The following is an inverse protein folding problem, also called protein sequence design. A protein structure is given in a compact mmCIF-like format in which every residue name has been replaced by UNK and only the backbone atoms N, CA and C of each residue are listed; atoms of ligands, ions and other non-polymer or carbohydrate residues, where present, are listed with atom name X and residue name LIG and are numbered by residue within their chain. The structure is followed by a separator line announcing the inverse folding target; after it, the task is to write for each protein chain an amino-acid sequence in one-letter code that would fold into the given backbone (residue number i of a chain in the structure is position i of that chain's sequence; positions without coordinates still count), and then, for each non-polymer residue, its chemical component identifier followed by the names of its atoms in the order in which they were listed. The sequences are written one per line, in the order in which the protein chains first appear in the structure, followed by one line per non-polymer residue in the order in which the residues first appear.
data_IF_306864654171
#
_entry.id   IF_306864654171
#
_cell.length_a   1.000
_cell.length_b   1.000
_cell.length_c   1.000
_cell.angle_alpha   90.00
_cell.angle_beta   90.00
_cell.angle_gamma   90.00
#
_symmetry.space_group_name_H-M   'P 1'
#
loop_
_entity.id
_entity.type
_entity.pdbx_description
1 polymer ?
#
# COMPACT_ATOMS: atom_id res chain seq x y z
N UNK A 1 -34.37 1.49 -36.92
CA UNK A 1 -32.68 1.03 -36.22
C UNK A 1 -32.67 2.80 -35.68
N UNK A 2 -32.67 3.49 -34.18
CA UNK A 2 -32.69 4.79 -34.22
C UNK A 2 -30.82 5.26 -34.59
N UNK A 3 -31.20 6.41 -34.88
CA UNK A 3 -30.17 7.16 -35.69
C UNK A 3 -28.99 7.14 -34.52
N UNK A 4 -29.60 7.53 -33.35
CA UNK A 4 -28.76 8.05 -32.20
C UNK A 4 -28.10 6.57 -31.67
N UNK A 5 -28.42 5.70 -31.86
CA UNK A 5 -27.76 4.48 -31.69
C UNK A 5 -26.56 4.14 -32.49
N UNK A 6 -26.87 4.22 -34.28
CA UNK A 6 -25.90 4.63 -35.03
C UNK A 6 -24.67 5.06 -34.71
N UNK A 7 -24.57 6.28 -34.80
CA UNK A 7 -23.46 7.23 -33.88
C UNK A 7 -22.75 7.38 -32.88
N UNK A 8 -23.70 6.50 -32.17
CA UNK A 8 -22.55 6.01 -30.88
C UNK A 8 -21.62 4.68 -31.30
N UNK A 9 -22.07 3.89 -31.59
CA UNK A 9 -21.86 2.44 -32.55
C UNK A 9 -20.50 3.03 -33.33
N UNK A 10 -20.69 4.19 -33.98
CA UNK A 10 -19.46 4.47 -34.95
C UNK A 10 -18.54 4.88 -33.63
N UNK A 11 -18.46 5.78 -33.26
CA UNK A 11 -18.19 6.39 -32.18
C UNK A 11 -16.95 5.02 -31.76
N UNK A 12 -17.72 3.84 -30.69
CA UNK A 12 -16.82 3.18 -30.32
C UNK A 12 -16.12 2.29 -31.40
N UNK A 13 -16.52 1.77 -32.51
CA UNK A 13 -15.91 1.39 -33.65
C UNK A 13 -14.16 1.94 -33.80
N UNK A 14 -14.90 3.44 -34.05
CA UNK A 14 -13.13 4.28 -34.26
C UNK A 14 -12.35 4.37 -33.43
N UNK A 15 -12.83 4.58 -32.23
CA UNK A 15 -12.09 4.73 -30.98
C UNK A 15 -11.52 3.08 -30.67
N UNK A 16 -11.98 2.59 -30.68
CA UNK A 16 -11.39 0.92 -30.79
C UNK A 16 -10.39 0.44 -31.63
N UNK A 17 -10.41 1.30 -32.68
CA UNK A 17 -9.32 0.91 -33.99
C UNK A 17 -7.94 1.79 -33.54
N UNK A 18 -8.11 3.45 -32.97
CA UNK A 18 -7.11 3.94 -32.93
C UNK A 18 -6.61 3.06 -31.80
N UNK A 19 -6.98 2.91 -30.63
CA UNK A 19 -6.70 2.09 -29.46
C UNK A 19 -5.69 0.63 -29.64
N UNK A 20 -6.41 0.48 -30.65
CA UNK A 20 -5.86 -1.53 -31.69
C UNK A 20 -4.10 -0.79 -31.99
N UNK A 21 -4.51 0.80 -32.63
CA UNK A 21 -3.27 0.66 -33.36
C UNK A 21 -1.88 1.06 -32.29
N UNK A 22 -2.65 2.24 -31.43
CA UNK A 22 -1.57 3.12 -30.49
C UNK A 22 -1.59 2.75 -29.28
N UNK A 23 -2.16 1.80 -28.43
CA UNK A 23 -2.47 1.76 -27.20
C UNK A 23 -1.24 0.48 -26.37
N UNK A 24 -0.65 -0.06 -26.92
CA UNK A 24 0.78 -1.11 -26.97
C UNK A 24 1.76 -0.18 -26.94
N UNK A 25 2.22 0.87 -27.50
CA UNK A 25 3.12 1.84 -27.31
C UNK A 25 3.29 2.78 -26.71
N UNK A 26 4.26 3.12 -26.26
CA UNK A 26 4.43 4.57 -24.99
C UNK A 26 5.18 5.68 -26.07
N UNK A 27 4.66 6.83 -25.04
CA UNK A 27 5.13 7.98 -25.95
C UNK A 27 6.57 8.28 -26.16
N UNK A 28 7.37 6.84 -25.08
CA UNK A 28 9.00 6.94 -25.56
C UNK A 28 9.20 6.14 -26.55
N UNK A 29 8.22 5.47 -27.34
CA UNK A 29 8.44 4.08 -27.77
C UNK A 29 8.63 2.70 -27.37
N UNK A 30 8.15 2.62 -26.16
CA UNK A 30 8.94 0.89 -25.37
C UNK A 30 7.21 0.76 -25.92
N UNK A 31 7.30 -0.88 -25.64
CA UNK A 31 5.86 -1.22 -25.14
C UNK A 31 5.06 -1.15 -23.92
N UNK A 32 4.04 -0.83 -24.22
CA UNK A 32 3.38 -0.25 -22.91
C UNK A 32 2.63 -2.03 -22.23
N UNK A 33 2.32 -1.69 -20.95
CA UNK A 33 2.22 -3.56 -20.57
C UNK A 33 0.36 -3.47 -20.77
N UNK A 34 0.19 -4.53 -20.83
CA UNK A 34 -1.13 -5.02 -21.01
C UNK A 34 -2.28 -4.41 -19.87
N UNK A 35 -1.63 -4.02 -18.80
CA UNK A 35 -2.65 -3.31 -17.82
C UNK A 35 -2.33 -1.63 -17.90
N UNK A 36 -1.67 -1.10 -18.53
CA UNK A 36 -1.34 -0.43 -18.76
C UNK A 36 -2.38 0.17 -20.63
N UNK A 37 -2.52 -0.30 -21.26
CA UNK A 37 -2.92 -0.40 -22.62
C UNK A 37 -4.72 -0.40 -21.97
N UNK A 38 -4.80 -1.28 -21.15
CA UNK A 38 -6.43 -1.68 -20.78
C UNK A 38 -7.05 -0.47 -19.78
N UNK A 39 -6.14 0.07 -19.49
CA UNK A 39 -6.37 1.61 -18.46
C UNK A 39 -6.63 2.96 -19.36
N UNK A 40 -5.62 2.85 -20.40
CA UNK A 40 -6.17 3.72 -21.47
C UNK A 40 -7.32 3.69 -22.15
N UNK A 41 -7.89 2.24 -22.26
CA UNK A 41 -8.86 2.00 -23.20
C UNK A 41 -10.09 2.06 -22.30
N UNK A 42 -9.63 1.72 -21.09
CA UNK A 42 -10.88 1.84 -19.62
C UNK A 42 -11.66 3.36 -19.96
N UNK A 43 -9.90 4.19 -19.60
CA UNK A 43 -10.24 5.86 -19.58
C UNK A 43 -10.68 6.81 -21.02
N UNK A 44 -10.36 5.90 -21.64
CA UNK A 44 -11.12 6.54 -23.00
C UNK A 44 -12.63 6.30 -23.40
N UNK A 45 -12.79 5.26 -23.52
CA UNK A 45 -14.06 4.56 -23.22
C UNK A 45 -15.49 5.24 -22.38
N UNK A 46 -14.85 5.71 -21.20
CA UNK A 46 -15.23 6.21 -20.00
C UNK A 46 -15.46 7.40 -20.71
N UNK A 47 -14.60 8.50 -20.80
CA UNK A 47 -14.80 9.52 -21.24
C UNK A 47 -15.67 10.39 -22.45
N UNK A 48 -15.53 9.04 -23.65
CA UNK A 48 -16.14 9.63 -24.72
C UNK A 48 -17.81 9.01 -24.45
N UNK A 49 -18.11 8.30 -23.62
CA UNK A 49 -19.38 7.76 -23.03
C UNK A 49 -19.82 9.00 -22.55
N UNK A 50 -19.14 9.48 -21.42
CA UNK A 50 -19.82 10.79 -20.80
C UNK A 50 -19.48 12.06 -21.53
N UNK A 51 -19.32 12.41 -22.54
CA UNK A 51 -19.20 13.20 -23.64
C UNK A 51 -21.14 13.03 -24.42
N UNK A 52 -20.91 11.92 -24.49
CA UNK A 52 -22.36 11.61 -25.25
C UNK A 52 -23.37 11.74 -24.24
N UNK A 53 -23.03 11.45 -23.25
CA UNK A 53 -24.30 11.87 -21.60
C UNK A 53 -24.35 13.45 -21.97
N UNK A 54 -23.40 14.25 -21.75
CA UNK A 54 -23.66 15.36 -21.44
C UNK A 54 -24.06 16.13 -22.66
N UNK A 55 -24.48 15.22 -23.77
CA UNK A 55 -24.84 15.65 -25.26
C UNK A 55 -24.07 16.17 -26.56
N UNK A 56 -22.61 15.91 -26.28
CA UNK A 56 -21.63 15.89 -27.07
C UNK A 56 -21.79 15.01 -27.99
N UNK A 57 -22.86 15.34 -29.31
CA UNK A 57 -22.65 13.96 -30.10
C UNK A 57 -21.41 12.96 -30.79
N UNK A 58 -20.41 13.49 -30.44
CA UNK A 58 -19.23 13.33 -31.35
C UNK A 58 -19.51 11.36 -32.23
N UNK A 59 -19.06 11.46 -33.40
CA UNK A 59 -19.03 10.27 -33.96
C UNK A 59 -18.00 9.95 -33.85
N UNK A 60 -16.81 10.97 -34.78
CA UNK A 60 -15.41 10.84 -34.81
C UNK A 60 -14.74 10.91 -33.88
N UNK A 61 -13.77 10.25 -33.08
CA UNK A 61 -13.07 10.42 -31.41
C UNK A 61 -12.30 11.37 -32.07
N UNK A 62 -11.42 11.54 -33.16
CA UNK A 62 -10.48 12.75 -34.27
C UNK A 62 -11.24 14.26 -34.13
N UNK A 63 -12.44 14.33 -33.90
CA UNK A 63 -13.01 15.58 -33.47
C UNK A 63 -13.50 16.21 -32.05
N UNK A 64 -12.40 15.64 -31.25
CA UNK A 64 -12.32 16.15 -29.96
C UNK A 64 -11.85 17.38 -29.90
N UNK A 65 -12.53 18.22 -28.99
CA UNK A 65 -11.70 19.55 -29.06
C UNK A 65 -11.57 19.92 -27.18
N UNK A 66 -11.17 20.99 -27.16
CA UNK A 66 -10.87 21.89 -26.02
C UNK A 66 -11.74 21.75 -25.03
N UNK A 67 -13.01 22.23 -26.07
CA UNK A 67 -14.40 22.85 -25.28
C UNK A 67 -14.69 21.24 -24.81
N UNK A 68 -14.43 20.43 -25.30
CA UNK A 68 -15.23 18.99 -25.11
C UNK A 68 -14.70 18.77 -23.74
N UNK A 69 -12.91 18.56 -23.82
CA UNK A 69 -12.51 18.48 -22.53
C UNK A 69 -13.14 19.51 -20.91
N UNK A 70 -13.03 20.57 -21.59
CA UNK A 70 -13.46 21.69 -20.60
C UNK A 70 -14.92 20.86 -20.01
N UNK A 71 -16.01 20.56 -20.86
CA UNK A 71 -17.31 20.14 -20.78
C UNK A 71 -17.33 18.83 -19.79
N UNK A 72 -16.18 18.16 -19.98
CA UNK A 72 -15.86 16.74 -19.84
C UNK A 72 -15.68 17.02 -18.20
N UNK A 73 -14.59 17.74 -17.91
CA UNK A 73 -14.44 18.25 -16.23
C UNK A 73 -15.61 18.88 -15.76
N UNK A 74 -16.09 19.94 -16.13
CA UNK A 74 -17.31 20.42 -15.66
C UNK A 74 -17.97 19.25 -14.62
N UNK A 75 -18.78 18.79 -15.88
CA UNK A 75 -19.57 17.35 -16.05
C UNK A 75 -18.69 16.06 -14.42
N UNK A 76 -17.38 16.34 -15.03
CA UNK A 76 -16.91 15.06 -13.75
C UNK A 76 -17.10 16.01 -12.34
N UNK A 77 -16.43 17.22 -12.43
CA UNK A 77 -16.91 18.07 -10.84
C UNK A 77 -18.16 17.93 -10.47
N UNK A 78 -19.21 18.31 -11.15
CA UNK A 78 -20.42 18.22 -10.89
C UNK A 78 -21.30 16.83 -10.27
N UNK A 79 -20.36 15.79 -10.57
CA UNK A 79 -21.02 13.93 -10.60
C UNK A 79 -20.19 13.95 -9.76
N UNK A 80 -18.96 14.84 -8.94
CA UNK A 80 -18.61 14.30 -7.62
C UNK A 80 -17.08 13.43 -7.61
N UNK A 81 -16.78 13.59 -8.91
CA UNK A 81 -15.71 12.36 -9.45
C UNK A 81 -14.33 12.91 -8.79
N UNK A 82 -14.03 11.76 -8.07
CA UNK A 82 -12.94 12.24 -7.18
C UNK A 82 -11.96 12.86 -8.36
N UNK A 83 -10.99 13.75 -8.07
CA UNK A 83 -9.59 14.49 -8.65
C UNK A 83 -9.10 13.96 -8.93
N UNK A 84 -8.52 12.90 -8.56
CA UNK A 84 -7.27 11.62 -8.89
C UNK A 84 -7.67 10.96 -9.99
N UNK A 85 -9.04 10.58 -10.52
CA UNK A 85 -9.73 9.98 -11.37
C UNK A 85 -10.17 10.49 -12.50
N UNK A 86 -10.39 12.09 -12.15
CA UNK A 86 -10.59 13.18 -13.28
C UNK A 86 -8.84 13.07 -14.01
N UNK A 87 -7.86 13.80 -13.11
CA UNK A 87 -6.62 13.68 -13.41
C UNK A 87 -6.12 12.92 -14.16
N UNK A 88 -6.25 10.99 -14.05
CA UNK A 88 -5.95 10.21 -14.75
C UNK A 88 -6.64 9.95 -16.47
N UNK A 89 -7.94 10.33 -16.42
CA UNK A 89 -8.81 10.82 -17.20
C UNK A 89 -8.18 11.58 -18.69
N UNK A 90 -7.63 12.90 -17.88
CA UNK A 90 -7.35 13.70 -18.56
C UNK A 90 -5.76 13.49 -18.79
N UNK A 91 -4.95 12.30 -18.03
CA UNK A 91 -4.24 12.05 -18.94
C UNK A 91 -3.73 10.91 -20.32
N UNK A 92 -5.45 10.53 -19.75
CA UNK A 92 -5.68 9.54 -20.86
C UNK A 92 -6.11 10.24 -22.14
N UNK A 93 -6.31 11.34 -21.93
CA UNK A 93 -6.92 12.43 -23.21
C UNK A 93 -5.64 12.71 -23.48
N UNK A 94 -4.71 13.46 -23.23
CA UNK A 94 -3.72 13.89 -23.44
C UNK A 94 -2.83 12.69 -24.61
N UNK A 95 -2.81 11.73 -24.03
CA UNK A 95 -1.98 10.82 -24.32
C UNK A 95 -2.90 10.30 -25.79
N UNK A 96 -4.37 10.93 -26.36
CA UNK A 96 -4.95 10.05 -26.97
C UNK A 96 -4.70 11.18 -28.08
N UNK A 97 -4.50 12.70 -27.30
CA UNK A 97 -4.64 13.96 -28.25
C UNK A 97 -3.26 13.70 -29.20
N UNK A 98 -2.49 12.98 -29.12
CA UNK A 98 -0.90 13.00 -29.12
C UNK A 98 -1.16 12.12 -30.44
N UNK A 99 -1.93 10.96 -30.20
CA UNK A 99 -2.19 9.80 -31.33
C UNK A 99 -2.61 10.29 -32.23
N UNK A 100 -3.86 11.67 -32.49
CA UNK A 100 -4.60 12.14 -33.50
C UNK A 100 -3.68 13.51 -33.96
N UNK A 101 -2.78 13.68 -33.73
CA UNK A 101 -1.84 15.14 -33.75
C UNK A 101 -2.27 16.43 -33.23
N UNK A 102 -3.34 16.07 -31.95
CA UNK A 102 -3.93 17.41 -30.88
C UNK A 102 -3.08 17.57 -30.15
N UNK A 103 -1.58 17.37 -29.61
CA UNK A 103 -1.40 17.07 -28.64
C UNK A 103 -1.29 18.32 -27.17
N UNK A 104 -1.73 19.50 -27.70
CA UNK A 104 -1.77 20.97 -26.53
C UNK A 104 -2.77 21.03 -26.45
N UNK A 105 -3.93 20.09 -27.04
CA UNK A 105 -5.15 20.44 -26.46
C UNK A 105 -5.98 20.02 -25.31
N UNK A 106 -5.39 19.59 -24.32
CA UNK A 106 -5.48 19.11 -23.29
C UNK A 106 -4.97 19.75 -22.25
N UNK A 107 -4.91 20.71 -21.21
CA UNK A 107 -4.52 21.17 -20.21
C UNK A 107 -4.78 21.19 -19.05
N UNK A 108 -4.45 21.72 -17.97
CA UNK A 108 -4.45 21.22 -16.59
C UNK A 108 -5.67 21.44 -15.88
N UNK A 109 -6.15 20.35 -14.98
CA UNK A 109 -7.31 20.15 -14.08
C UNK A 109 -7.83 21.59 -13.79
N UNK A 110 -7.04 22.42 -13.08
CA UNK A 110 -7.50 24.13 -12.80
C UNK A 110 -7.74 25.03 -14.03
N UNK A 111 -7.24 24.76 -15.15
CA UNK A 111 -7.43 25.51 -15.97
C UNK A 111 -8.85 25.21 -16.93
N UNK A 112 -8.99 23.96 -16.37
CA UNK A 112 -10.56 23.66 -17.46
C UNK A 112 -11.53 24.44 -16.00
N UNK A 113 -11.37 24.17 -15.01
CA UNK A 113 -11.83 24.64 -13.27
C UNK A 113 -11.19 26.17 -12.71
N UNK A 114 -11.79 26.92 -13.56
CA UNK A 114 -11.18 27.93 -12.55
C UNK A 114 -11.75 28.65 -11.64
N UNK A 115 -13.05 28.51 -11.31
CA UNK A 115 -13.66 28.71 -10.26
C UNK A 115 -13.70 28.11 -9.05
N UNK A 116 -12.78 26.76 -9.56
CA UNK A 116 -12.78 26.14 -8.11
C UNK A 116 -11.60 25.94 -7.26
N UNK A 117 -11.48 26.26 -6.65
CA UNK A 117 -10.06 26.15 -5.64
C UNK A 117 -9.21 25.57 -5.84
N UNK A 118 -7.55 25.98 -6.27
CA UNK A 118 -6.62 25.29 -7.09
C UNK A 118 -6.25 24.21 -6.00
N UNK A 119 -6.35 24.20 -4.77
CA UNK A 119 -6.01 22.98 -3.60
C UNK A 119 -7.09 22.05 -3.48
N UNK A 120 -7.92 22.44 -4.12
CA UNK A 120 -9.23 21.18 -4.01
C UNK A 120 -8.79 20.34 -5.42
N UNK A 121 -8.29 20.74 -6.37
CA UNK A 121 -7.78 20.19 -7.64
C UNK A 121 -6.39 19.84 -7.27
N UNK A 122 -5.87 19.69 -5.99
CA UNK A 122 -4.58 18.73 -5.94
C UNK A 122 -4.91 17.55 -5.66
N UNK A 123 -4.12 16.87 -5.85
CA UNK A 123 -3.76 15.33 -5.20
C UNK A 123 -2.76 15.12 -4.40
N UNK A 124 -3.03 15.11 -2.73
CA UNK A 124 -2.13 14.38 -2.25
C UNK A 124 -1.99 12.88 -1.92
N UNK A 125 -0.65 13.12 -1.67
CA UNK A 125 -0.06 11.42 -2.03
C UNK A 125 0.06 10.98 -0.76
N UNK A 126 0.85 11.56 0.21
CA UNK A 126 1.20 11.50 1.33
C UNK A 126 0.10 10.80 1.90
N UNK A 127 0.12 9.77 2.62
CA UNK A 127 -0.89 9.29 4.04
C UNK A 127 -1.26 10.09 5.00
N UNK A 128 -2.03 10.40 5.38
CA UNK A 128 -2.15 11.28 6.75
C UNK A 128 -2.50 10.26 7.51
N UNK A 129 -3.14 9.44 7.34
CA UNK A 129 -3.71 8.04 8.21
C UNK A 129 -2.96 6.53 7.29
N UNK A 130 -2.73 5.74 8.74
CA UNK A 130 -2.11 3.75 8.15
C UNK A 130 -3.41 3.75 7.27
N UNK A 131 -2.52 3.18 5.99
CA UNK A 131 -3.11 2.32 5.35
C UNK A 131 -2.98 0.90 5.69
N UNK A 132 -2.01 0.37 6.79
CA UNK A 132 -2.19 -1.13 7.03
C UNK A 132 -3.18 -1.15 7.78
N UNK A 133 -2.92 -3.10 8.03
CA UNK A 133 -4.28 -3.68 8.58
C UNK A 133 -4.68 -3.30 9.88
N UNK A 134 -3.33 -3.45 10.69
CA UNK A 134 -3.49 -3.28 11.98
C UNK A 134 -3.89 -2.21 12.81
N UNK A 135 -3.59 -0.48 11.93
CA UNK A 135 -3.75 0.56 12.00
C UNK A 135 -5.20 1.04 11.85
N UNK A 136 -6.19 0.10 11.39
CA UNK A 136 -7.63 -0.10 10.89
C UNK A 136 -8.13 -0.83 11.26
N UNK A 137 -8.08 -1.40 12.47
CA UNK A 137 -8.70 -2.79 13.43
C UNK A 137 -8.61 -3.55 12.97
N UNK A 138 -7.75 -4.19 11.86
CA UNK A 138 -8.23 -5.27 11.23
C UNK A 138 -6.97 -6.19 12.30
N UNK A 139 -7.49 -7.84 12.49
CA UNK A 139 -6.83 -8.67 13.28
C UNK A 139 -6.29 -9.17 12.67
N UNK A 140 -5.00 -9.03 12.03
CA UNK A 140 -3.86 -9.37 10.96
C UNK A 140 -3.99 -11.29 11.16
N UNK A 141 -3.25 -11.43 12.50
CA UNK A 141 -3.71 -13.15 12.96
C UNK A 141 -4.62 -13.78 12.32
N UNK A 142 -5.65 -13.21 12.93
CA UNK A 142 -7.20 -13.75 12.25
C UNK A 142 -7.63 -13.72 11.03
N UNK A 143 -7.07 -13.23 10.28
CA UNK A 143 -7.24 -12.64 8.90
C UNK A 143 -6.11 -13.87 8.09
N UNK A 144 -5.13 -14.09 8.57
CA UNK A 144 -4.37 -14.98 7.96
C UNK A 144 -4.92 -16.08 8.33
N UNK A 145 -5.04 -17.05 9.89
CA UNK A 145 -5.98 -18.25 9.90
C UNK A 145 -7.30 -18.25 8.77
N UNK A 146 -8.10 -17.40 8.92
CA UNK A 146 -8.89 -17.52 7.73
C UNK A 146 -8.58 -17.73 6.27
N UNK A 147 -7.88 -16.64 5.75
CA UNK A 147 -7.08 -17.01 4.55
C UNK A 147 -6.44 -18.49 4.34
N UNK A 148 -5.84 -19.43 5.71
CA UNK A 148 -5.23 -20.76 5.50
C UNK A 148 -6.29 -21.71 5.16
N UNK A 149 -7.45 -21.63 6.04
CA UNK A 149 -9.08 -22.04 6.06
C UNK A 149 -9.50 -22.07 4.85
N UNK A 150 -9.46 -20.89 4.33
CA UNK A 150 -9.92 -21.39 3.12
C UNK A 150 -9.74 -21.53 2.08
N UNK A 151 -8.17 -21.06 1.56
CA UNK A 151 -7.10 -21.52 0.46
C UNK A 151 -5.97 -21.66 1.18
N UNK A 152 -4.99 -22.38 1.59
CA UNK A 152 -3.99 -22.55 1.99
C UNK A 152 -2.38 -21.72 1.16
N UNK A 153 -2.90 -21.63 -0.26
CA UNK A 153 -1.80 -21.36 -1.40
C UNK A 153 -2.47 -18.91 -1.13
N UNK A 154 -3.26 -19.01 -0.76
CA UNK A 154 -4.01 -17.37 0.18
C UNK A 154 -2.99 -17.33 1.18
N UNK A 155 -3.26 -18.00 1.78
CA UNK A 155 -2.77 -17.50 3.43
C UNK A 155 -0.90 -18.17 3.07
N UNK A 156 -0.45 -18.48 2.40
CA UNK A 156 1.17 -18.17 2.54
C UNK A 156 1.24 -16.62 1.58
N UNK A 157 0.73 -16.62 0.39
CA UNK A 157 0.91 -15.25 -0.03
C UNK A 157 0.61 -14.06 0.54
N UNK A 158 -0.52 -14.15 1.74
CA UNK A 158 -1.11 -13.18 2.69
C UNK A 158 0.78 -12.99 3.46
N UNK A 159 1.12 -13.78 3.87
CA UNK A 159 2.75 -13.91 4.83
C UNK A 159 3.85 -13.29 4.08
N UNK A 160 4.01 -13.94 2.95
CA UNK A 160 4.76 -12.95 1.75
C UNK A 160 4.34 -11.84 1.70
N UNK A 161 3.69 -11.16 1.66
CA UNK A 161 3.20 -9.98 1.58
C UNK A 161 3.23 -9.42 2.46
N UNK A 162 3.07 -9.57 3.54
CA UNK A 162 3.42 -8.68 4.56
C UNK A 162 4.71 -9.07 5.10
N UNK A 163 5.55 -10.05 5.16
CA UNK A 163 6.73 -10.53 5.47
C UNK A 163 7.99 -9.51 4.59
N UNK A 164 7.71 -9.66 3.13
CA UNK A 164 8.46 -8.66 2.60
C UNK A 164 7.71 -7.25 1.55
N UNK A 165 6.36 -6.98 2.02
CA UNK A 165 5.85 -5.84 1.30
C UNK A 165 5.91 -6.65 -0.03
N UNK A 166 5.47 -7.44 -0.79
CA UNK A 166 5.30 -7.52 -2.29
C UNK A 166 3.95 -6.99 -2.63
N UNK A 167 4.24 -6.53 -3.75
CA UNK A 167 2.76 -6.55 -4.57
C UNK A 167 2.07 -7.51 -5.08
N UNK A 168 0.84 -7.35 -4.75
CA UNK A 168 0.23 -8.54 -5.72
C UNK A 168 0.96 -9.22 -6.93
N UNK A 169 1.13 -8.43 -8.02
CA UNK A 169 1.84 -8.80 -8.94
C UNK A 169 2.88 -9.49 -8.61
N UNK A 170 3.79 -9.41 -7.93
CA UNK A 170 4.54 -9.52 -7.42
C UNK A 170 4.90 -10.88 -6.76
N UNK A 171 4.12 -11.21 -5.52
CA UNK A 171 3.96 -12.18 -4.79
C UNK A 171 2.89 -13.21 -6.15
N UNK A 172 2.01 -13.01 -6.81
CA UNK A 172 1.24 -14.14 -7.42
C UNK A 172 2.47 -14.57 -8.45
N UNK A 173 3.45 -13.99 -9.19
CA UNK A 173 4.61 -13.98 -9.72
C UNK A 173 5.82 -14.40 -9.42
N UNK A 174 5.89 -14.97 -7.72
CA UNK A 174 7.44 -15.35 -7.22
C UNK A 174 7.05 -16.83 -7.72
N UNK A 175 8.78 -16.95 -7.46
CA UNK A 175 9.60 -18.36 -7.49
C UNK A 175 9.98 -18.43 -6.04
N UNK A 176 9.33 -19.18 -5.78
CA UNK A 176 10.46 -19.10 -3.92
C UNK A 176 11.59 -19.56 -3.99
N UNK A 177 12.05 -20.62 -4.68
CA UNK A 177 12.86 -21.27 -4.43
C UNK A 177 13.72 -20.43 -5.50
N UNK A 178 13.69 -19.63 -6.26
CA UNK A 178 14.81 -19.16 -7.23
C UNK A 178 14.88 -17.74 -6.95
N UNK A 179 14.03 -17.05 -5.64
CA UNK A 179 14.07 -15.70 -4.97
C UNK A 179 14.72 -16.15 -4.00
N UNK A 180 14.57 -16.76 -3.10
CA UNK A 180 15.96 -16.66 -1.80
C UNK A 180 17.22 -16.63 -2.28
N UNK A 181 18.34 -15.88 -1.69
CA UNK A 181 19.20 -15.74 -2.35
C UNK A 181 20.14 -15.93 -0.89
N UNK A 182 19.55 -16.40 0.28
CA UNK A 182 20.13 -16.93 1.27
C UNK A 182 19.82 -15.90 1.99
N UNK A 183 20.50 -14.76 2.33
CA UNK A 183 20.33 -13.72 3.49
C UNK A 183 19.26 -12.92 2.29
N UNK A 184 19.02 -12.89 1.30
CA UNK A 184 18.34 -11.75 0.71
C UNK A 184 16.96 -12.89 0.28
N UNK A 185 15.93 -11.94 -0.38
CA UNK A 185 14.95 -12.42 -1.20
C UNK A 185 14.69 -11.50 -2.29
N UNK A 186 15.24 -12.23 -3.44
CA UNK A 186 14.93 -11.22 -5.13
C UNK A 186 14.04 -11.33 -5.61
N UNK A 187 13.22 -10.21 -5.58
CA UNK A 187 11.94 -10.02 -6.60
C UNK A 187 12.12 -9.66 -8.19
N UNK A 188 12.30 -10.47 -9.15
CA UNK A 188 12.37 -10.43 -10.10
C UNK A 188 11.61 -9.54 -11.49
N UNK A 189 9.83 -10.20 -11.01
CA UNK A 189 9.08 -9.83 -11.72
C UNK A 189 8.10 -8.21 -11.04
N UNK A 190 9.12 -7.70 -10.85
CA UNK A 190 8.89 -5.87 -10.88
C UNK A 190 8.22 -5.02 -11.57
N UNK A 191 7.53 -4.05 -10.89
CA UNK A 191 6.81 -3.41 -11.57
C UNK A 191 7.72 -2.23 -12.26
N UNK A 192 7.50 -2.13 -13.66
CA UNK A 192 8.46 -1.22 -14.53
C UNK A 192 10.11 -2.21 -14.87
N UNK A 193 9.95 -3.50 -14.29
CA UNK A 193 11.00 -4.56 -14.81
C UNK A 193 12.30 -4.26 -13.61
N UNK A 194 12.37 -3.80 -12.70
CA UNK A 194 13.52 -3.12 -11.85
C UNK A 194 13.32 -3.89 -11.09
N UNK A 195 14.34 -5.07 -11.22
CA UNK A 195 14.61 -6.00 -10.19
C UNK A 195 15.17 -5.15 -8.65
N UNK A 196 14.75 -6.08 -7.71
CA UNK A 196 15.22 -5.73 -6.27
C UNK A 196 15.49 -6.83 -5.14
N UNK A 197 16.52 -6.34 -4.48
CA UNK A 197 16.57 -7.62 -3.30
C UNK A 197 15.85 -6.94 -2.16
N UNK A 198 15.62 -7.81 -1.18
CA UNK A 198 14.95 -7.85 0.26
C UNK A 198 15.55 -7.82 1.05
N UNK A 199 16.59 -7.50 2.26
CA UNK A 199 17.17 -8.34 3.33
C UNK A 199 16.50 -9.50 4.17
N UNK A 200 16.69 -9.94 4.20
CA UNK A 200 15.95 -11.13 5.28
C UNK A 200 16.72 -10.65 6.70
N UNK A 201 16.01 -9.66 7.42
CA UNK A 201 16.18 -9.06 8.68
C UNK A 201 16.00 -9.93 9.98
N UNK A 202 15.09 -10.72 9.67
CA UNK A 202 14.19 -11.22 11.18
C UNK A 202 13.97 -12.85 10.78
N UNK A 203 14.32 -13.84 11.89
CA UNK A 203 14.20 -15.28 11.94
C UNK A 203 12.40 -15.49 11.14
N UNK A 204 11.85 -14.49 12.03
CA UNK A 204 10.52 -14.94 11.09
C UNK A 204 10.49 -14.98 9.61
N UNK A 205 10.72 -13.42 9.08
CA UNK A 205 10.95 -13.47 7.46
C UNK A 205 11.40 -14.71 7.08
N UNK A 206 12.65 -15.47 7.45
CA UNK A 206 13.34 -16.38 7.24
C UNK A 206 12.19 -17.64 7.32
N UNK A 207 11.67 -17.99 8.68
CA UNK A 207 10.55 -19.13 8.54
C UNK A 207 9.39 -18.96 7.65
N UNK A 208 8.84 -17.75 7.01
CA UNK A 208 7.54 -17.76 6.13
C UNK A 208 8.39 -18.20 4.99
N UNK A 209 9.24 -17.81 4.49
CA UNK A 209 9.96 -18.32 3.07
C UNK A 209 10.56 -19.65 3.31
N UNK A 210 10.67 -20.11 4.47
CA UNK A 210 11.06 -21.80 4.54
C UNK A 210 10.19 -22.51 4.44
N UNK A 211 8.84 -22.19 5.07
CA UNK A 211 7.06 -22.97 5.19
C UNK A 211 6.96 -22.55 3.45
N UNK A 212 6.93 -22.20 2.94
CA UNK A 212 6.67 -21.65 1.63
C UNK A 212 7.82 -21.93 0.40
N UNK A 213 8.89 -22.44 0.69
CA UNK A 213 9.52 -22.87 -0.15
C UNK A 213 9.56 -24.80 0.35
N UNK A 214 9.15 -25.25 1.22
CA UNK A 214 8.71 -26.60 2.10
C UNK A 214 7.29 -27.14 0.42
N UNK A 215 6.62 -26.10 0.52
CA UNK A 215 5.26 -26.28 -0.18
C UNK A 215 5.10 -26.24 -1.48
N UNK A 216 6.18 -25.55 -1.88
CA UNK A 216 6.68 -25.57 -3.55
C UNK A 216 8.03 -26.22 -3.84
N UNK A 217 7.02 -27.38 -4.93
CA UNK A 217 8.46 -28.22 -5.28
C UNK A 217 9.62 -28.06 -6.54
N UNK A 218 9.57 -27.51 -6.94
CA UNK A 218 10.17 -26.85 -8.43
C UNK A 218 11.08 -25.70 -8.10
N UNK A 219 12.11 -25.32 -8.47
CA UNK A 219 13.06 -24.23 -8.48
C UNK A 219 12.17 -23.24 -9.53
N UNK A 220 11.57 -23.60 -10.69
CA UNK A 220 10.83 -22.13 -11.13
C UNK A 220 9.10 -22.48 -10.88
N UNK A 221 9.14 -22.86 -10.08
CA UNK A 221 7.70 -22.82 -9.55
C UNK A 221 7.11 -21.50 -8.83
N UNK A 222 5.64 -21.40 -9.61
CA UNK A 222 5.62 -19.78 -9.09
C UNK A 222 4.52 -20.32 -7.82
N UNK A 223 4.85 -19.57 -6.86
CA UNK A 223 3.78 -19.15 -5.63
C UNK A 223 2.04 -19.55 -6.20
N UNK A 224 1.77 -19.19 -6.96
CA UNK A 224 0.18 -18.84 -7.24
C UNK A 224 -0.36 -20.36 -7.93
N UNK A 225 -1.51 -20.04 -7.81
CA UNK A 225 -2.05 -21.79 -8.44
C UNK A 225 -1.96 -21.65 -9.62
N UNK A 226 -1.57 -23.02 -10.02
CA UNK A 226 -1.41 -23.77 -11.17
C UNK A 226 -2.18 -24.30 -12.06
N UNK A 227 -3.35 -24.31 -11.48
CA UNK A 227 -4.72 -24.95 -11.93
C UNK A 227 -5.61 -23.98 -11.47
N UNK A 228 -6.71 -23.86 -12.45
CA UNK A 228 -8.03 -23.28 -12.12
C UNK A 228 -9.09 -24.12 -11.52
N UNK A 229 -10.02 -23.85 -10.80
CA UNK A 229 -10.72 -25.01 -9.76
C UNK A 229 -11.65 -26.15 -11.17
N UNK A 230 -11.18 -25.73 -11.97
CA UNK A 230 -11.72 -26.61 -13.08
C UNK A 230 -10.34 -27.47 -13.92
N UNK A 231 -9.42 -27.52 -12.92
CA UNK A 231 -8.27 -28.57 -13.16
C UNK A 231 -7.35 -27.77 -14.68
N UNK A 232 -7.99 -27.06 -15.28
CA UNK A 232 -7.44 -26.75 -16.78
C UNK A 232 -6.06 -25.24 -16.12
N UNK A 233 -4.63 -25.28 -16.48
CA UNK A 233 -3.82 -24.69 -16.09
C UNK A 233 -4.30 -22.93 -15.92
N UNK A 234 -3.62 -22.72 -14.78
CA UNK A 234 -4.23 -21.51 -14.45
C UNK A 234 -3.68 -19.99 -15.13
N UNK A 235 -4.14 -18.87 -15.64
CA UNK A 235 -3.56 -17.63 -16.17
C UNK A 235 -2.93 -17.01 -15.15
N UNK A 236 -2.00 -15.49 -15.48
CA UNK A 236 -2.03 -14.79 -14.66
C UNK A 236 -3.30 -13.93 -14.21
N UNK A 237 -4.36 -13.76 -14.98
CA UNK A 237 -5.66 -13.43 -15.13
C UNK A 237 -6.42 -14.05 -14.05
N UNK A 238 -6.75 -15.03 -14.18
CA UNK A 238 -7.42 -16.01 -13.31
C UNK A 238 -6.53 -15.75 -11.63
N UNK A 239 -5.18 -15.97 -11.89
CA UNK A 239 -4.77 -15.71 -10.42
C UNK A 239 -4.89 -14.38 -9.82
N UNK A 240 -5.09 -13.33 -10.61
CA UNK A 240 -5.56 -12.00 -9.93
C UNK A 240 -6.71 -11.99 -9.45
N UNK A 241 -7.72 -12.54 -10.67
CA UNK A 241 -9.18 -12.49 -9.86
C UNK A 241 -9.49 -13.40 -8.66
N UNK A 242 -8.70 -14.70 -8.90
CA UNK A 242 -8.91 -15.43 -7.26
C UNK A 242 -8.37 -15.29 -6.40
N UNK A 243 -7.33 -14.59 -6.46
CA UNK A 243 -6.57 -13.49 -5.09
C UNK A 243 -7.79 -12.24 -4.66
N UNK A 244 -8.20 -11.36 -5.48
CA UNK A 244 -9.36 -10.71 -5.45
C UNK A 244 -10.54 -11.41 -4.71
N UNK A 245 -11.09 -12.65 -5.36
CA UNK A 245 -11.84 -13.18 -4.18
C UNK A 245 -11.67 -13.62 -3.36
N UNK A 246 -10.62 -13.93 -2.70
CA UNK A 246 -10.16 -14.82 -1.53
C UNK A 246 -10.08 -13.49 -0.41
N UNK A 247 -9.61 -12.79 -0.75
CA UNK A 247 -9.42 -11.34 0.06
C UNK A 247 -10.66 -10.76 0.46
N UNK A 248 -11.63 -10.75 -0.68
CA UNK A 248 -12.60 -10.31 -0.47
C UNK A 248 -13.60 -11.31 0.72
N UNK A 249 -13.71 -12.33 0.00
CA UNK A 249 -13.96 -13.68 1.05
C UNK A 249 -13.53 -13.38 2.63
N UNK A 250 -12.43 -13.01 3.08
CA UNK A 250 -11.87 -12.81 4.31
C UNK A 250 -12.49 -11.69 5.06
N UNK A 251 -12.96 -10.74 4.01
CA UNK A 251 -13.75 -9.82 4.62
C UNK A 251 -12.94 -8.32 4.34
N UNK A 252 -11.58 -8.30 3.61
CA UNK A 252 -10.62 -7.14 3.24
C UNK A 252 -11.34 -7.03 1.84
N UNK A 253 -11.91 -6.34 1.96
CA UNK A 253 -12.29 -4.83 1.24
C UNK A 253 -12.60 -3.39 1.74
N UNK A 254 -12.08 -2.52 0.77
CA UNK A 254 -12.31 -1.15 1.05
C UNK A 254 -13.74 -0.32 1.43
N UNK A 255 -14.94 -1.21 1.66
CA UNK A 255 -16.18 -0.99 1.90
C UNK A 255 -16.62 -2.09 3.37
N UNK A 256 -16.03 -3.00 3.80
CA UNK A 256 -16.12 -3.86 4.81
C UNK A 256 -15.15 -3.29 5.86
N UNK A 257 -13.67 -3.33 5.43
CA UNK A 257 -12.06 -3.34 6.20
C UNK A 257 -11.81 -1.67 6.04
N UNK A 258 -12.23 -1.07 5.36
CA UNK A 258 -11.99 0.14 5.10
C UNK A 258 -10.05 0.06 4.19
N UNK A 259 -9.55 -0.88 4.22
CA UNK A 259 -7.94 -0.78 3.61
C UNK A 259 -8.72 -2.58 2.54
N UNK A 260 -7.54 -2.77 1.99
CA UNK A 260 -6.92 -3.94 0.80
C UNK A 260 -6.26 -4.42 0.86
N UNK A 261 -6.26 -5.83 0.12
CA UNK A 261 -4.71 -6.45 0.20
C UNK A 261 -3.84 -5.52 0.02
N UNK A 262 -3.54 -4.35 -0.52
CA UNK A 262 -2.28 -3.67 -0.43
C UNK A 262 -1.74 -2.66 0.64
N UNK A 263 -2.39 -2.99 1.67
CA UNK A 263 -2.55 -2.30 2.99
C UNK A 263 -1.32 -3.27 3.60
N UNK A 264 -1.46 -4.35 3.34
CA UNK A 264 -0.12 -4.93 4.26
C UNK A 264 1.17 -4.56 3.81
N UNK A 265 1.28 -3.97 2.63
CA UNK A 265 2.51 -3.40 2.07
C UNK A 265 2.85 -2.25 2.82
N UNK A 266 1.53 -1.49 2.93
CA UNK A 266 1.99 -0.47 3.85
C UNK A 266 2.33 -0.92 5.77
N UNK A 267 1.88 -1.74 5.69
CA UNK A 267 2.05 -2.45 7.09
C UNK A 267 3.35 -3.04 7.03
N UNK A 268 3.88 -3.69 6.18
CA UNK A 268 5.60 -3.95 6.00
C UNK A 268 6.61 -2.51 6.20
N UNK A 269 6.11 -2.07 5.29
CA UNK A 269 6.78 -0.19 5.38
C UNK A 269 6.71 0.20 6.86
N UNK A 270 5.88 0.68 7.79
CA UNK A 270 5.48 0.97 9.03
C UNK A 270 6.56 -0.13 9.85
N UNK A 271 6.11 -1.55 9.30
CA UNK A 271 7.35 -2.77 10.18
C UNK A 271 9.04 -2.63 10.11
N UNK A 272 9.16 -2.31 8.55
CA UNK A 272 10.17 -2.18 8.49
C UNK A 272 11.06 -0.78 8.79
N UNK A 273 10.12 0.19 9.04
CA UNK A 273 10.71 1.35 9.72
C UNK A 273 10.98 1.20 11.34
N UNK A 274 10.37 0.97 12.06
CA UNK A 274 10.31 0.03 13.20
C UNK A 274 11.50 -0.36 13.61
N UNK A 275 11.31 -1.27 12.98
CA UNK A 275 13.13 -2.38 12.81
C UNK A 275 13.90 -1.09 12.14
N UNK A 276 14.24 -0.24 11.73
CA UNK A 276 15.00 0.71 11.93
C UNK A 276 15.69 1.74 12.47
N UNK A 277 14.52 1.46 13.64
CA UNK A 277 14.57 2.56 14.68
C UNK A 277 14.18 3.46 14.81
N UNK A 278 12.99 3.61 13.32
CA UNK A 278 12.31 4.95 13.16
C UNK A 278 11.22 4.83 13.11
N UNK A 279 9.82 5.81 13.91
CA UNK A 279 8.94 5.68 14.01
C UNK A 279 8.05 6.49 12.94
N UNK A 280 7.09 5.74 12.17
CA UNK A 280 6.32 7.09 10.84
C UNK A 280 5.48 7.34 11.45
N UNK A 281 5.14 8.47 10.68
CA UNK A 281 4.36 9.67 10.87
C UNK A 281 3.10 9.11 11.17
N UNK A 282 2.61 8.12 10.28
CA UNK A 282 1.22 7.47 10.15
C UNK A 282 1.08 6.74 11.97
N UNK A 283 2.01 6.38 12.61
CA UNK A 283 2.22 6.03 14.15
C UNK A 283 2.60 6.85 15.22
N UNK A 284 2.43 8.15 14.75
CA UNK A 284 2.56 9.23 15.87
C UNK A 284 4.23 9.75 15.98
N UNK A 285 5.07 9.17 15.05
CA UNK A 285 6.64 10.23 14.73
C UNK A 285 6.38 10.75 14.31
N UNK A 286 7.73 12.05 14.86
CA UNK A 286 8.00 13.13 14.27
C UNK A 286 9.05 13.57 13.17
N UNK A 287 9.14 14.36 12.56
CA UNK A 287 10.54 14.56 12.05
C UNK A 287 11.52 14.93 13.14
N UNK A 288 11.26 15.61 14.15
CA UNK A 288 12.48 15.38 15.16
C UNK A 288 12.99 14.60 16.16
N UNK A 289 12.46 13.15 15.70
CA UNK A 289 12.65 12.42 16.81
C UNK A 289 14.26 11.55 16.78
N UNK A 290 14.92 12.12 15.38
CA UNK A 290 16.53 12.00 15.21
C UNK A 290 17.09 12.99 14.33
N UNK A 291 18.42 12.91 13.62
CA UNK A 291 18.86 13.94 13.06
C UNK A 291 18.76 13.48 11.84
N UNK A 292 18.35 14.70 11.02
CA UNK A 292 17.99 14.66 9.44
C UNK A 292 18.82 13.96 8.58
N UNK A 293 20.00 13.91 8.77
CA UNK A 293 20.63 13.17 8.09
C UNK A 293 20.39 11.38 8.26
N UNK A 294 20.51 11.09 9.65
CA UNK A 294 20.18 9.71 10.10
C UNK A 294 18.41 9.26 9.23
N UNK A 295 17.54 10.35 9.57
CA UNK A 295 16.36 10.24 9.13
C UNK A 295 16.51 9.64 7.46
N UNK A 296 16.82 10.74 6.66
CA UNK A 296 16.92 10.29 5.21
C UNK A 296 17.42 9.11 5.08
N UNK A 297 18.59 8.87 5.80
CA UNK A 297 19.24 7.15 5.77
C UNK A 297 18.31 6.47 5.88
N UNK A 298 17.80 5.86 6.54
CA UNK A 298 16.39 5.60 6.90
C UNK A 298 15.45 4.98 6.02
N UNK A 299 15.02 6.44 5.48
CA UNK A 299 13.81 6.11 4.70
C UNK A 299 14.58 5.93 3.07
N UNK A 300 15.55 6.46 2.89
CA UNK A 300 16.20 5.96 1.87
C UNK A 300 16.18 4.25 1.47
N UNK A 301 16.76 3.61 2.77
CA UNK A 301 16.74 2.16 2.88
C UNK A 301 15.45 1.49 2.45
N UNK A 302 14.36 2.17 3.45
CA UNK A 302 12.83 1.49 3.47
C UNK A 302 12.57 1.53 1.87
N UNK A 303 12.92 3.36 1.27
CA UNK A 303 12.09 3.02 0.15
C UNK A 303 12.76 2.23 -1.15
N UNK A 304 14.14 1.77 -0.68
CA UNK A 304 15.10 0.86 -2.03
C UNK A 304 13.76 -0.87 -1.52
N UNK A 305 14.14 -1.27 -0.06
CA UNK A 305 13.12 -2.61 -0.22
C UNK A 305 11.81 -2.39 -0.68
N UNK A 306 11.02 -1.02 -0.62
CA UNK A 306 10.27 -1.05 -1.33
C UNK A 306 9.92 -1.22 -2.76
N UNK A 307 11.24 -0.61 -3.32
CA UNK A 307 11.41 -0.63 -4.68
C UNK A 307 11.34 0.73 -5.24
N UNK A 308 11.81 1.26 -4.90
CA UNK A 308 11.46 2.63 -5.08
C UNK A 308 13.12 3.02 -5.24
N UNK A 309 13.55 4.10 -5.63
CA UNK A 309 14.75 4.85 -5.95
C UNK A 309 14.90 6.48 -5.28
N UNK A 310 13.47 7.28 -4.97
CA UNK A 310 13.34 8.21 -4.05
C UNK A 310 12.30 8.33 -3.32
N UNK A 311 13.07 8.58 -1.89
CA UNK A 311 12.84 8.62 -0.53
C UNK A 311 11.54 9.28 -0.39
N UNK A 312 10.83 10.69 -1.34
CA UNK A 312 9.43 10.85 -0.82
C UNK A 312 8.24 9.97 -1.19
N UNK A 313 8.64 8.73 -1.49
CA UNK A 313 7.37 7.87 -2.25
C UNK A 313 6.75 7.22 -0.82
N UNK A 314 7.93 7.03 0.15
CA UNK A 314 7.71 6.44 1.18
C UNK A 314 6.46 6.89 1.89
N UNK A 315 6.43 8.35 1.99
CA UNK A 315 5.44 9.19 2.06
C UNK A 315 3.82 8.95 1.79
N UNK A 316 3.84 8.26 0.70
CA UNK A 316 2.42 7.57 0.26
C UNK A 316 2.13 6.26 1.22
N UNK A 317 3.06 5.52 2.06
CA UNK A 317 3.03 4.44 3.01
C UNK A 317 2.72 4.99 4.19
N UNK A 318 3.57 5.63 4.55
CA UNK A 318 3.52 6.08 6.01
C UNK A 318 3.69 7.38 6.89
N UNK A 319 3.40 8.05 5.63
CA UNK A 319 3.12 9.95 5.62
C UNK A 319 4.52 10.66 5.77
N UNK A 320 4.78 11.98 5.95
CA UNK A 320 5.59 12.88 5.80
C UNK A 320 6.00 13.28 7.35
N UNK A 321 7.46 13.31 7.10
CA UNK A 321 8.43 13.97 8.41
C UNK A 321 8.17 15.25 8.17
N UNK A 322 7.63 15.97 7.74
CA UNK A 322 7.47 17.70 7.72
C UNK A 322 9.17 17.83 7.23
N UNK A 323 9.18 19.51 6.77
CA UNK A 323 10.35 20.07 6.13
C UNK A 323 11.01 20.34 7.00
N UNK A 324 10.79 21.78 8.09
CA UNK A 324 11.06 22.00 9.18
C UNK A 324 10.95 21.73 10.37
N UNK A 325 11.35 21.19 11.45
CA UNK A 325 10.63 20.26 12.39
C UNK A 325 11.78 20.28 13.57
N UNK A 326 11.49 20.93 14.91
CA UNK A 326 12.37 20.94 16.18
C UNK A 326 12.53 19.70 16.62
N UNK A 327 13.84 19.24 17.07
CA UNK A 327 13.71 18.15 17.71
C UNK A 327 13.12 18.23 18.87
N UNK A 328 12.50 16.76 18.96
CA UNK A 328 11.53 16.12 20.12
C UNK A 328 12.62 16.11 21.39
N UNK A 329 12.35 16.35 22.42
CA UNK A 329 12.53 16.38 23.67
C UNK A 329 13.35 15.00 24.05
N UNK A 330 13.90 14.83 24.68
CA UNK A 330 15.48 13.75 24.36
C UNK A 330 14.61 12.73 25.65
N UNK A 331 13.55 12.83 26.54
CA UNK A 331 12.78 12.39 27.05
C UNK A 331 11.21 11.87 26.57
N UNK A 332 11.44 12.00 25.26
CA UNK A 332 9.98 11.77 24.84
C UNK A 332 9.41 10.50 24.83
N UNK A 333 10.09 9.58 24.74
CA UNK A 333 10.15 7.72 24.44
C UNK A 333 9.79 7.66 26.01
N UNK A 334 10.25 8.10 27.08
CA UNK A 334 9.80 8.09 28.80
C UNK A 334 8.48 8.41 29.01
N UNK A 335 8.12 10.05 28.48
CA UNK A 335 6.57 10.39 29.04
C UNK A 335 6.01 9.97 28.00
N UNK A 336 6.07 9.41 27.04
CA UNK A 336 4.95 8.86 26.43
C UNK A 336 4.48 7.37 26.79
N UNK A 337 5.89 6.37 26.79
CA UNK A 337 5.53 4.82 27.36
C UNK A 337 5.03 5.26 29.36
N UNK A 338 5.52 5.89 29.89
CA UNK A 338 4.93 6.20 31.54
C UNK A 338 3.45 6.88 31.47
N UNK A 339 2.96 7.66 30.35
CA UNK A 339 1.81 8.21 29.53
C UNK A 339 1.04 7.25 29.64
N UNK A 340 0.96 6.45 28.87
CA UNK A 340 0.63 4.98 28.25
C UNK A 340 0.19 4.49 29.51
N UNK A 341 1.15 3.57 30.20
CA UNK A 341 0.98 2.81 31.55
C UNK A 341 0.04 3.71 32.55
N UNK A 342 0.30 4.48 32.87
CA UNK A 342 -0.60 4.99 33.62
C UNK A 342 -2.39 5.58 32.69
N UNK A 343 -2.54 5.74 31.97
CA UNK A 343 -3.40 6.03 31.59
C UNK A 343 -4.93 4.82 30.51
N UNK A 344 -3.80 3.59 30.41
CA UNK A 344 -4.29 2.40 30.10
C UNK A 344 -4.67 1.43 31.17
N UNK A 345 -4.18 1.51 32.12
CA UNK A 345 -3.59 0.84 33.14
C UNK A 345 -3.50 -0.98 32.76
N UNK A 346 -1.70 -0.61 31.93
CA UNK A 346 -1.34 -2.02 31.74
C UNK A 346 -0.47 -2.86 32.77
N UNK A 347 -1.00 -3.93 32.58
CA UNK A 347 0.58 -4.67 32.97
C UNK A 347 0.00 -5.23 34.48
N UNK A 348 -1.60 -4.85 35.11
CA UNK A 348 -1.75 -4.98 36.61
C UNK A 348 -2.28 -6.60 36.68
N UNK A 349 -2.61 -7.50 35.41
CA UNK A 349 -3.27 -8.64 35.98
C UNK A 349 -2.62 -9.97 35.25
N UNK A 350 -1.73 -9.71 34.31
CA UNK A 350 -1.03 -10.46 34.28
C UNK A 350 0.68 -11.30 34.69
N UNK A 351 0.73 -12.22 34.71
CA UNK A 351 2.11 -12.89 34.65
C UNK A 351 2.98 -12.16 33.60
N UNK A 352 4.23 -12.38 33.57
CA UNK A 352 5.12 -12.97 32.92
C UNK A 352 5.34 -14.52 32.21
N UNK A 353 4.98 -14.12 30.94
CA UNK A 353 5.46 -16.08 30.29
C UNK A 353 6.87 -16.29 30.64
N UNK A 354 7.11 -17.48 31.69
CA UNK A 354 8.48 -18.06 31.11
C UNK A 354 9.37 -18.29 30.12
N UNK A 355 8.78 -18.23 28.86
CA UNK A 355 9.54 -18.16 27.48
C UNK A 355 9.83 -16.71 27.27
N UNK A 356 9.54 -16.32 27.96
CA UNK A 356 9.28 -14.48 27.59
C UNK A 356 10.07 -13.39 28.63
N UNK A 357 10.50 -14.20 29.71
CA UNK A 357 10.98 -13.50 30.62
C UNK A 357 12.72 -13.00 30.34
N UNK A 358 13.17 -13.31 29.26
CA UNK A 358 14.86 -13.09 28.50
C UNK A 358 14.36 -11.81 28.10
N UNK A 359 13.58 -12.12 26.95
CA UNK A 359 13.15 -11.07 25.67
C UNK A 359 13.05 -9.62 26.95
N UNK A 360 11.73 -9.99 27.64
CA UNK A 360 11.47 -8.84 28.19
C UNK A 360 12.41 -8.33 29.12
N UNK A 361 13.20 -8.80 29.80
CA UNK A 361 14.65 -8.34 30.95
C UNK A 361 15.51 -7.87 29.08
N UNK A 362 15.74 -7.92 28.58
CA UNK A 362 16.41 -7.34 27.37
C UNK A 362 16.07 -5.88 27.27
N UNK A 363 14.60 -6.19 26.97
CA UNK A 363 13.97 -4.89 26.42
C UNK A 363 13.53 -3.75 27.82
N UNK A 364 13.36 -4.40 28.83
CA UNK A 364 13.61 -3.53 30.11
C UNK A 364 14.38 -2.81 30.26
N UNK A 365 16.09 -3.65 30.03
CA UNK A 365 17.39 -3.07 30.44
C UNK A 365 17.45 -2.08 29.42
N UNK A 366 16.86 -1.82 28.40
CA UNK A 366 16.99 -0.71 27.26
C UNK A 366 16.33 0.62 27.57
N UNK A 367 14.86 0.32 27.88
CA UNK A 367 14.17 1.14 28.75
C UNK A 367 14.86 2.09 29.82
N UNK A 368 15.16 1.31 30.52
CA UNK A 368 15.58 1.67 32.12
C UNK A 368 16.84 2.67 31.48
N UNK A 369 17.60 2.35 30.30
CA UNK A 369 18.72 3.33 30.03
C UNK A 369 18.23 4.53 29.56
N UNK A 370 16.70 4.67 28.93
CA UNK A 370 16.08 6.09 29.08
C UNK A 370 15.48 6.61 29.99
N UNK A 371 15.82 5.58 31.26
CA UNK A 371 15.27 6.14 32.71
C UNK A 371 13.38 6.52 32.62
N UNK A 372 13.02 5.08 31.57
CA UNK A 372 11.61 4.81 31.74
C UNK A 372 11.64 3.49 33.17
N UNK A 373 10.40 4.36 34.21
CA UNK A 373 9.70 3.72 35.06
C UNK A 373 8.59 2.66 34.17
N UNK A 374 8.97 1.20 34.19
CA UNK A 374 8.19 0.44 33.24
C UNK A 374 8.70 -1.36 34.43
N UNK A 375 7.85 -1.59 34.43
CA UNK A 375 7.81 -3.83 35.05
C UNK A 375 7.94 -4.73 33.87
N UNK A 376 8.64 -5.73 34.12
CA UNK A 376 8.55 -6.60 32.63
C UNK A 376 7.21 -7.27 32.38
N UNK A 377 5.88 -6.97 33.06
CA UNK A 377 4.75 -7.66 32.92
C UNK A 377 4.18 -6.31 31.83
N UNK A 378 4.70 -5.11 32.13
CA UNK A 378 3.82 -3.74 31.16
C UNK A 378 4.79 -3.88 29.56
N UNK A 379 6.64 -4.34 29.59
CA UNK A 379 6.92 -4.63 28.71
C UNK A 379 6.05 -5.60 27.80
N UNK A 380 5.75 -6.62 28.58
CA UNK A 380 5.45 -8.10 27.57
C UNK A 380 3.76 -7.46 27.29
N UNK A 381 3.24 -6.93 27.85
CA UNK A 381 1.85 -6.38 27.17
C UNK A 381 2.19 -5.49 26.12
N UNK A 382 2.85 -4.59 25.86
CA UNK A 382 3.41 -3.80 25.21
C UNK A 382 4.14 -4.32 23.75
N UNK A 383 4.74 -5.49 24.08
CA UNK A 383 5.44 -6.31 22.64
C UNK A 383 4.61 -7.37 22.61
N UNK A 384 3.49 -7.35 23.17
CA UNK A 384 2.16 -8.73 22.82
C UNK A 384 1.57 -7.68 21.39
N UNK A 385 1.08 -6.34 21.54
CA UNK A 385 1.08 -5.89 20.61
C UNK A 385 1.42 -5.15 20.04
N UNK A 386 2.63 -5.35 19.87
CA UNK A 386 3.65 -5.09 18.63
C UNK A 386 3.86 -5.93 17.80
N UNK A 387 4.17 -7.13 18.08
CA UNK A 387 4.16 -8.71 17.81
C UNK A 387 2.48 -8.95 16.81
N UNK A 388 1.49 -8.10 17.49
CA UNK A 388 0.46 -8.52 16.11
C UNK A 388 0.55 -7.82 14.99
N UNK A 389 1.37 -6.82 14.45
CA UNK A 389 2.06 -6.15 13.25
C UNK A 389 2.41 -7.23 12.28
N UNK A 390 3.17 -8.03 13.03
CA UNK A 390 3.71 -9.01 11.97
C UNK A 390 2.83 -10.19 12.15
N UNK A 391 1.57 -10.25 12.43
CA UNK A 391 0.75 -11.55 12.35
C UNK A 391 1.30 -12.54 13.11
N UNK A 392 2.45 -12.46 14.32
CA UNK A 392 2.73 -13.56 15.25
C UNK A 392 2.45 -12.91 16.43
N UNK A 393 1.96 -14.08 17.57
CA UNK A 393 1.93 -13.61 19.14
C UNK A 393 2.84 -13.10 19.98
N UNK A 394 4.33 -13.72 19.66
CA UNK A 394 5.58 -12.70 19.87
C UNK A 394 6.43 -12.71 18.87
N UNK A 395 7.42 -12.03 18.55
CA UNK A 395 7.99 -11.27 17.53
C UNK A 395 9.31 -10.98 18.46
N UNK A 396 10.36 -12.02 18.32
CA UNK A 396 11.52 -12.09 18.36
C UNK A 396 12.18 -10.44 18.29
N UNK A 397 12.67 -9.80 19.65
CA UNK A 397 12.96 -8.88 19.98
C UNK A 397 14.55 -8.87 19.23
N UNK A 398 14.93 -7.73 18.87
CA UNK A 398 16.13 -7.00 18.49
C UNK A 398 17.13 -6.02 19.29
N UNK A 399 17.64 -5.58 18.87
CA UNK A 399 18.44 -4.14 19.90
C UNK A 399 17.97 -3.03 19.43
N UNK A 400 17.41 -2.07 20.19
CA UNK A 400 16.59 -1.06 20.23
C UNK A 400 15.21 -1.15 20.04
N UNK A 401 14.42 -1.51 20.43
CA UNK A 401 12.75 -2.17 20.68
C UNK A 401 12.22 -0.73 21.29
N UNK A 402 12.97 0.19 21.60
CA UNK A 402 12.65 1.41 22.38
C UNK A 402 11.28 1.94 21.71
N UNK A 403 11.55 2.54 20.52
CA UNK A 403 11.12 3.23 19.20
C UNK A 403 9.69 2.67 18.92
N UNK A 404 9.43 1.12 19.07
CA UNK A 404 9.02 -0.11 18.30
C UNK A 404 7.67 -0.07 19.67
N UNK A 405 7.80 0.34 21.35
CA UNK A 405 7.21 0.07 22.55
C UNK A 405 6.59 1.52 22.62
N UNK A 406 7.88 2.79 22.16
CA UNK A 406 6.92 3.76 21.83
C UNK A 406 5.75 4.39 20.84
N UNK A 407 5.89 3.30 19.85
CA UNK A 407 4.81 3.29 18.63
C UNK A 407 3.19 3.05 19.54
N UNK A 408 3.80 1.67 19.95
CA UNK A 408 2.57 1.27 20.67
C UNK A 408 1.94 1.95 21.75
N UNK A 409 2.79 2.23 22.65
CA UNK A 409 2.55 3.22 23.82
C UNK A 409 1.52 4.57 23.45
N UNK A 410 1.95 5.52 21.97
CA UNK A 410 1.68 6.44 21.07
C UNK A 410 0.09 5.75 20.78
N UNK A 411 -0.37 4.76 20.23
CA UNK A 411 -1.60 3.96 19.41
C UNK A 411 -2.63 3.92 20.85
N UNK A 412 -2.18 3.10 21.53
CA UNK A 412 -2.70 3.51 23.25
C UNK A 412 -3.20 4.48 23.57
N UNK A 413 -2.22 5.29 24.10
CA UNK A 413 -2.94 6.51 24.60
C UNK A 413 -4.16 7.50 23.10
N UNK A 414 -4.10 7.21 22.00
CA UNK A 414 -4.71 7.83 20.84
C UNK A 414 -5.57 7.29 20.85
N UNK A 415 -6.01 5.92 21.31
CA UNK A 415 -7.70 4.61 20.85
C UNK A 415 -8.35 5.43 22.57
N UNK A 416 -7.59 5.56 24.15
CA UNK A 416 -8.18 5.83 24.79
C UNK A 416 -8.72 7.19 25.23
N UNK A 417 -8.06 8.04 24.42
CA UNK A 417 -8.14 9.58 24.32
C UNK A 417 -9.93 9.44 23.08
N UNK A 418 -9.89 8.73 22.35
CA UNK A 418 -10.71 9.28 21.70
C UNK A 418 -11.79 7.98 22.19
N UNK A 419 -12.17 7.23 23.19
CA UNK A 419 -13.11 6.42 23.86
C UNK A 419 -13.26 7.43 24.77
N UNK A 420 -12.69 8.21 25.16
CA UNK A 420 -13.15 8.98 26.35
C UNK A 420 -13.46 10.20 25.88
N UNK A 421 -13.73 10.22 24.69
CA UNK A 421 -14.43 11.82 23.93
C UNK A 421 -15.80 11.17 23.50
N UNK A 422 -15.98 9.44 23.46
CA UNK A 422 -17.74 9.04 23.17
C UNK A 422 -18.28 8.86 24.32
N UNK A 423 -17.73 8.28 25.60
CA UNK A 423 -18.31 8.31 26.66
C UNK A 423 -18.64 9.66 27.20
#
# INVERSE_FOLDING_TARGET
MNENNSGRNLLKKLLSAILGKHAKTRVNGNVASHSTAATQGTNLHTCFNDLWRIGCRITDPKNLTQTHVRKLCEYWHTKGIATSTMQARLSSLRIFCGWIGKGDMVKSLPEFLPDVEARLLRVVKTAQDSKSWTENGVDVIEKIKLADELDVVFGRMLRMDLSFGLRRMEVLQMKPHKSDMGSKLRVYEAKNGRQRDIDIETPEQRQVLDRVKEATKGKFDHLAWKQTTRGKVATLDYNIGRYNKCMAAIGITRKEAGVTGHGLRAQYAENAALIAHMIPPTLGGTGGQMDKGELDIKRAQISEKLGHSRIDITGAYYGSFGRNVTQDTADRCKVTIEKALHYCHIGVTKTVAADRMEDCLQMLKELTALDVDITARQVQMLWEIHSEKFAVYWKTPHVGNASALEAVALKLIKQETARRKLG
#
